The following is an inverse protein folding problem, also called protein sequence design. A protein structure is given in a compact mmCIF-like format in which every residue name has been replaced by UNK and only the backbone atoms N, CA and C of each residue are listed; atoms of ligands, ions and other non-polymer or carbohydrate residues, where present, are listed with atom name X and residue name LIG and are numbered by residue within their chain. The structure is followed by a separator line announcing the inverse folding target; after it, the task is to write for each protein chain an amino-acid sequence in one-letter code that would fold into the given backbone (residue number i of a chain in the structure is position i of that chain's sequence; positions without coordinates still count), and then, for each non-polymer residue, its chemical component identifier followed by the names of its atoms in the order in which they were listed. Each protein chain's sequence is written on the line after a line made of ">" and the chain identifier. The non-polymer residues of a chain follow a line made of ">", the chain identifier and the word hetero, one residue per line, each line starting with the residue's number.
data_IF_918788354588
#
_entry.id   IF_918788354588
#
_cell.length_a   1.000
_cell.length_b   1.000
_cell.length_c   1.000
_cell.angle_alpha   90.00
_cell.angle_beta   90.00
_cell.angle_gamma   90.00
#
_symmetry.space_group_name_H-M   'P 1'
#
loop_
_entity.id
_entity.type
_entity.pdbx_description
1 polymer ?
#
# COMPACT_ATOMS: atom_id res chain seq x y z
N UNK A 1 2.95 3.43 -16.53
CA UNK A 1 3.02 1.79 -16.56
C UNK A 1 2.68 1.38 -15.12
N UNK A 2 1.90 0.35 -15.14
CA UNK A 2 1.75 -0.40 -14.18
C UNK A 2 2.71 -1.02 -13.60
N UNK A 3 2.65 -0.65 -12.90
CA UNK A 3 3.41 -1.48 -11.68
C UNK A 3 2.81 -3.20 -11.13
N UNK A 4 2.87 -3.96 -11.68
CA UNK A 4 2.42 -5.31 -11.07
C UNK A 4 3.38 -6.26 -10.06
N UNK A 5 3.10 -6.41 -8.88
CA UNK A 5 3.62 -7.23 -7.88
C UNK A 5 3.13 -8.64 -8.07
N UNK A 6 4.05 -9.80 -8.24
CA UNK A 6 3.69 -11.63 -8.75
C UNK A 6 3.18 -11.95 -7.31
N UNK A 7 1.71 -11.69 -7.35
CA UNK A 7 0.46 -12.25 -6.33
C UNK A 7 0.40 -13.40 -7.08
N UNK A 8 0.44 -14.72 -6.36
CA UNK A 8 0.23 -15.87 -6.77
C UNK A 8 -1.15 -16.37 -6.18
N UNK A 9 -1.81 -16.44 -5.01
CA UNK A 9 -2.94 -16.96 -5.20
C UNK A 9 -3.82 -15.81 -5.19
N UNK A 10 -5.15 -16.29 -5.42
CA UNK A 10 -6.85 -15.93 -5.40
C UNK A 10 -6.70 -15.00 -4.15
N UNK A 11 -6.38 -15.41 -3.05
CA UNK A 11 -7.06 -14.91 -1.79
C UNK A 11 -6.23 -13.84 -1.58
N UNK A 12 -5.12 -13.96 -1.59
CA UNK A 12 -3.96 -12.79 -1.77
C UNK A 12 -3.71 -11.74 -2.33
N UNK A 13 -4.21 -11.72 -3.77
CA UNK A 13 -4.70 -11.26 -4.77
C UNK A 13 -5.91 -10.17 -4.24
N UNK A 14 -7.01 -10.60 -3.74
CA UNK A 14 -7.71 -10.03 -3.10
C UNK A 14 -7.48 -8.84 -1.84
N UNK A 15 -6.76 -9.34 -0.99
CA UNK A 15 -6.07 -8.22 0.06
C UNK A 15 -5.27 -7.31 -0.29
N UNK A 16 -4.26 -7.72 -1.59
CA UNK A 16 -3.80 -6.95 -2.21
C UNK A 16 -4.54 -5.85 -2.65
N UNK A 17 -5.55 -6.03 -3.27
CA UNK A 17 -6.95 -5.70 -4.46
C UNK A 17 -7.49 -4.80 -3.27
N UNK A 18 -7.65 -4.91 -1.93
CA UNK A 18 -8.65 -4.59 -1.09
C UNK A 18 -7.49 -3.25 -0.37
N UNK A 19 -6.41 -3.49 -0.52
CA UNK A 19 -5.63 -2.55 0.43
C UNK A 19 -5.53 -1.23 -0.23
N UNK A 20 -4.85 -1.88 -1.95
CA UNK A 20 -4.98 -0.32 -2.52
C UNK A 20 -6.00 0.11 -3.06
N UNK A 21 -7.26 -0.29 -3.16
CA UNK A 21 -8.54 0.12 -3.06
C UNK A 21 -9.10 1.61 -1.88
N UNK A 22 -8.33 0.85 -0.62
CA UNK A 22 -8.67 2.01 0.40
C UNK A 22 -7.34 2.96 -0.01
N UNK A 23 -6.26 2.69 -0.17
CA UNK A 23 -4.94 3.70 -0.95
C UNK A 23 -5.32 4.71 -1.45
N UNK A 24 -6.23 4.24 -2.63
CA UNK A 24 -6.47 4.87 -3.87
C UNK A 24 -7.61 5.98 -3.08
N UNK A 25 -8.64 5.70 -2.19
CA UNK A 25 -9.33 6.43 -1.75
C UNK A 25 -8.73 7.09 -0.56
N UNK A 26 -7.77 7.14 0.28
CA UNK A 26 -6.98 7.67 1.23
C UNK A 26 -6.32 9.08 0.18
N UNK A 27 -6.04 8.55 -0.71
CA UNK A 27 -4.68 9.31 -1.63
C UNK A 27 -5.79 10.51 -2.76
N UNK A 28 -7.32 10.41 -2.84
CA UNK A 28 -7.92 11.18 -3.41
C UNK A 28 -7.82 12.32 -3.57
N UNK A 29 -7.42 13.42 -1.99
CA UNK A 29 -7.28 14.81 -2.19
C UNK A 29 -6.12 15.19 -3.06
N UNK A 30 -4.78 14.32 -3.39
CA UNK A 30 -3.47 14.65 -3.66
C UNK A 30 -4.02 14.77 -5.24
N UNK A 31 -3.18 15.68 -5.95
CA UNK A 31 -2.57 15.98 -7.46
C UNK A 31 -2.37 14.43 -7.82
N UNK A 32 -2.87 13.77 -9.35
CA UNK A 32 -2.26 12.79 -9.63
C UNK A 32 -0.80 11.47 -9.75
N UNK A 33 0.13 12.78 -9.74
CA UNK A 33 1.20 12.53 -9.86
C UNK A 33 1.66 12.20 -8.19
N UNK A 34 1.52 13.03 -7.31
CA UNK A 34 1.62 12.86 -6.25
C UNK A 34 1.28 11.79 -5.95
N UNK A 35 -0.17 11.36 -6.14
CA UNK A 35 -0.74 10.23 -5.72
C UNK A 35 0.06 8.80 -6.51
N UNK A 36 0.19 8.66 -7.47
CA UNK A 36 0.97 7.78 -8.13
C UNK A 36 2.17 7.40 -7.41
N UNK A 37 3.09 8.22 -7.28
CA UNK A 37 4.00 8.41 -6.38
C UNK A 37 4.31 7.72 -4.75
N UNK A 38 3.48 7.97 -4.29
CA UNK A 38 2.96 7.46 -2.56
C UNK A 38 2.60 6.00 -2.86
N UNK A 39 1.53 6.00 -3.76
CA UNK A 39 1.32 4.96 -3.95
C UNK A 39 2.39 3.79 -4.34
N UNK A 40 3.01 3.57 -5.20
CA UNK A 40 4.11 3.08 -5.56
C UNK A 40 5.25 2.77 -4.61
N UNK A 41 5.05 3.62 -3.53
CA UNK A 41 6.43 4.06 -2.74
C UNK A 41 5.92 2.69 -1.61
N UNK A 42 4.44 3.10 -1.41
CA UNK A 42 3.46 2.08 -0.16
C UNK A 42 3.89 0.89 -0.85
N UNK A 43 2.98 0.27 -1.69
CA UNK A 43 2.93 -0.73 -2.34
C UNK A 43 4.19 -1.32 -2.28
N UNK A 44 5.43 -0.83 -2.59
CA UNK A 44 7.00 -1.49 -2.57
C UNK A 44 7.44 -1.95 -1.32
N UNK A 45 6.83 -0.85 -0.43
CA UNK A 45 7.71 -1.43 0.77
C UNK A 45 6.28 -2.52 1.52
N UNK A 46 5.54 -2.44 1.44
CA UNK A 46 4.15 -3.99 1.57
C UNK A 46 4.77 -4.94 0.95
N UNK A 47 5.10 -5.16 -0.31
CA UNK A 47 5.59 -5.90 -1.02
C UNK A 47 6.96 -6.25 -0.27
N UNK A 48 8.04 -5.99 -0.05
CA UNK A 48 9.14 -6.17 0.55
C UNK A 48 8.82 -6.70 1.74
N UNK A 49 8.06 -6.17 2.59
CA UNK A 49 7.84 -6.56 4.35
C UNK A 49 7.08 -8.07 4.10
N UNK A 50 6.42 -8.16 2.87
CA UNK A 50 5.56 -9.51 2.67
C UNK A 50 6.34 -10.31 2.22
N UNK A 51 7.68 -10.46 1.76
CA UNK A 51 8.62 -11.11 0.78
C UNK A 51 9.22 -11.60 2.03
N UNK A 52 9.87 -10.47 2.86
CA UNK A 52 10.29 -10.59 3.94
C UNK A 52 9.88 -11.59 5.35
N UNK A 53 8.44 -12.02 5.34
CA UNK A 53 7.89 -12.45 6.01
C UNK A 53 8.41 -14.46 6.23
N UNK A 54 7.77 -14.46 7.56
CA UNK A 54 8.38 -15.89 7.40
C UNK A 54 7.01 -16.56 7.43
N UNK A 55 6.14 -16.30 7.29
CA UNK A 55 4.50 -17.22 7.34
C UNK A 55 4.79 -17.93 6.20
N UNK A 56 4.18 -18.97 6.12
CA UNK A 56 4.28 -20.17 4.91
C UNK A 56 3.50 -19.69 4.34
N UNK A 57 2.29 -19.37 4.22
CA UNK A 57 1.10 -18.96 3.19
C UNK A 57 1.25 -17.41 2.70
N UNK A 58 1.08 -17.48 1.38
CA UNK A 58 1.19 -15.89 1.04
C UNK A 58 0.20 -14.63 1.35
N UNK A 59 -0.79 -15.23 1.68
CA UNK A 59 -1.94 -14.25 2.02
C UNK A 59 -1.34 -13.92 3.69
N UNK A 60 -1.09 -14.71 4.64
CA UNK A 60 -0.68 -14.55 5.45
C UNK A 60 0.73 -13.58 5.87
N UNK A 61 1.83 -13.44 5.07
CA UNK A 61 2.64 -13.32 4.85
C UNK A 61 2.15 -11.54 4.36
N UNK A 62 1.19 -11.03 3.74
CA UNK A 62 0.72 -10.04 3.03
C UNK A 62 -0.08 -9.68 4.49
N UNK A 63 -0.65 -9.95 5.14
CA UNK A 63 -1.58 -9.35 5.76
C UNK A 63 -0.53 -9.19 7.16
N UNK A 64 0.38 -9.87 7.79
CA UNK A 64 1.27 -9.32 8.51
C UNK A 64 2.02 -7.99 7.65
N UNK A 65 2.33 -7.81 6.53
CA UNK A 65 3.10 -6.79 6.01
C UNK A 65 1.93 -5.17 6.76
N UNK A 66 0.85 -5.55 6.26
CA UNK A 66 -0.11 -4.85 6.11
C UNK A 66 -0.24 -4.74 7.68
N UNK A 67 -0.11 -5.24 8.87
CA UNK A 67 -0.09 -5.10 10.19
C UNK A 67 0.76 -4.08 10.47
N UNK A 68 2.06 -4.56 10.00
CA UNK A 68 3.54 -4.05 10.36
C UNK A 68 3.30 -2.54 10.34
N UNK A 69 2.28 -2.07 8.64
CA UNK A 69 2.59 -1.04 8.05
C UNK A 69 1.60 -0.18 8.62
N UNK A 70 0.41 -0.72 9.51
CA UNK A 70 -0.62 0.11 10.34
C UNK A 70 -2.24 0.55 9.86
N UNK A 71 -2.61 1.46 10.36
CA UNK A 71 -3.93 1.74 9.15
C UNK A 71 -2.96 3.15 8.30
N UNK A 72 -4.05 3.39 7.27
CA UNK A 72 -3.19 4.36 6.38
C UNK A 72 -3.26 5.62 6.82
N UNK A 73 -4.48 6.10 7.78
CA UNK A 73 -4.62 7.10 8.46
C UNK A 73 -3.39 7.78 9.16
N UNK A 74 -2.77 6.58 9.63
CA UNK A 74 -1.62 6.84 10.50
C UNK A 74 -0.45 7.88 9.92
N UNK A 75 -0.12 7.46 8.55
CA UNK A 75 0.62 7.91 8.13
C UNK A 75 0.42 8.58 6.70
N UNK A 76 -0.66 8.43 6.06
CA UNK A 76 -0.94 8.98 4.88
C UNK A 76 -1.75 10.62 5.45
N UNK A 77 -2.38 11.11 6.78
CA UNK A 77 -3.33 12.03 7.06
C UNK A 77 -1.76 13.22 7.25
N UNK A 78 -0.89 12.96 7.95
CA UNK A 78 0.53 13.93 8.19
C UNK A 78 1.20 13.55 6.66
N UNK A 79 1.48 13.04 5.74
CA UNK A 79 1.97 13.11 4.46
C UNK A 79 1.30 14.07 3.54
N UNK A 80 -0.22 13.58 3.47
CA UNK A 80 -1.13 14.64 2.58
C UNK A 80 -1.06 15.79 3.21
N UNK A 81 -1.00 16.09 4.37
CA UNK A 81 -1.47 17.50 5.12
C UNK A 81 -0.24 18.20 4.92
N UNK A 82 1.19 17.83 5.08
CA UNK A 82 2.28 18.55 4.50
C UNK A 82 2.47 18.47 2.66
N UNK A 83 1.56 17.78 1.99
CA UNK A 83 1.95 17.82 0.73
C UNK A 83 0.99 19.16 -0.14
N UNK A 84 -0.07 19.27 0.60
CA UNK A 84 -1.26 20.32 0.57
C UNK A 84 -0.63 21.47 1.21
N UNK A 85 -0.11 21.73 2.51
CA UNK A 85 0.59 22.94 2.43
C UNK A 85 1.62 23.75 1.66
N UNK A 86 2.51 22.46 1.07
CA UNK A 86 3.48 22.68 0.35
C UNK A 86 2.83 23.31 -1.07
N UNK A 87 1.36 23.41 -1.25
CA UNK A 87 1.11 24.31 -2.91
C UNK A 87 0.67 25.36 -2.67
#
# INVERSE_FOLDING_TARGET
>A
MTLQFPIKSETSKKIWHGFERELNHKLKPLPESERDDIKMEILSHLYESALNDKADAEEERIINAIDRLGEPDLYLTPLISDILQAQ
#
